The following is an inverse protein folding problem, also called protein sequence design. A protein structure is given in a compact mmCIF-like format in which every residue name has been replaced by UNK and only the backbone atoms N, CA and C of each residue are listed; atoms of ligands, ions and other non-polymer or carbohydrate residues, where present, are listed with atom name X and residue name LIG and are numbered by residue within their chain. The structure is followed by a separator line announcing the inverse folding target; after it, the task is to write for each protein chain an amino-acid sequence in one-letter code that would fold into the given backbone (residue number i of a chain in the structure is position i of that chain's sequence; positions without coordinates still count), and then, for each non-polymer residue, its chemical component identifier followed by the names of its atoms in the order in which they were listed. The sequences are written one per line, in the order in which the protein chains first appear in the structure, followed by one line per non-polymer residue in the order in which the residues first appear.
data_IF_016270597523
#
_entry.id   IF_016270597523
#
_cell.length_a   1.000
_cell.length_b   1.000
_cell.length_c   1.000
_cell.angle_alpha   90.00
_cell.angle_beta   90.00
_cell.angle_gamma   90.00
#
_symmetry.space_group_name_H-M   'P 1'
#
loop_
_entity.id
_entity.type
_entity.pdbx_description
1 polymer ?
#
# COMPACT_ATOMS: atom_id res chain seq x y z
N UNK A 1 -3.62 13.39 -10.48
CA UNK A 1 -4.61 12.43 -9.27
C UNK A 1 -5.89 12.20 -9.60
N UNK A 2 -6.16 10.32 -9.09
CA UNK A 2 -7.53 9.81 -9.73
C UNK A 2 -8.48 10.13 -8.70
N UNK A 3 -9.62 10.62 -8.85
CA UNK A 3 -10.72 10.17 -7.80
C UNK A 3 -11.31 8.51 -7.87
N UNK A 4 -11.28 8.14 -7.51
CA UNK A 4 -12.07 6.46 -7.23
C UNK A 4 -12.90 6.67 -5.93
N UNK A 5 -13.11 7.13 -5.35
CA UNK A 5 -14.49 7.80 -4.56
C UNK A 5 -14.75 8.64 -4.38
N UNK A 6 -15.84 9.33 -4.78
CA UNK A 6 -16.00 10.53 -4.80
C UNK A 6 -16.15 11.00 -3.42
N UNK A 7 -15.03 12.03 -3.17
CA UNK A 7 -15.01 13.46 -2.28
C UNK A 7 -13.87 12.11 -0.73
N UNK A 8 -13.59 11.08 -1.46
CA UNK A 8 -13.01 10.24 -0.05
C UNK A 8 -11.42 9.74 -0.28
N UNK A 9 -11.53 9.42 -1.96
CA UNK A 9 -10.45 8.29 -1.96
C UNK A 9 -9.99 8.34 -3.37
N UNK A 10 -8.64 9.09 -3.27
CA UNK A 10 -7.53 9.20 -4.71
C UNK A 10 -6.76 8.28 -4.62
N UNK A 11 -5.73 7.99 -6.18
CA UNK A 11 -4.75 7.18 -5.81
C UNK A 11 -3.96 8.06 -7.58
N UNK A 12 -2.35 7.89 -7.21
CA UNK A 12 -1.85 8.56 -7.63
C UNK A 12 -0.72 7.93 -8.56
N UNK A 13 -0.64 7.45 -9.80
CA UNK A 13 0.50 7.00 -10.23
C UNK A 13 1.95 7.54 -10.22
N UNK A 14 2.98 6.58 -9.68
CA UNK A 14 4.46 7.61 -9.99
C UNK A 14 5.31 6.84 -10.96
N UNK A 15 6.13 7.04 -11.56
CA UNK A 15 7.27 6.34 -12.31
C UNK A 15 8.85 6.34 -11.62
N UNK A 16 8.67 4.86 -10.74
CA UNK A 16 9.25 4.90 -10.14
C UNK A 16 9.97 3.51 -10.57
N UNK A 17 11.32 3.40 -10.78
CA UNK A 17 11.96 1.89 -10.96
C UNK A 17 12.95 1.55 -10.19
N UNK A 18 12.80 0.39 -9.93
CA UNK A 18 13.56 -0.81 -8.99
C UNK A 18 14.77 -1.78 -10.12
N UNK A 19 16.02 -1.43 -9.44
CA UNK A 19 17.29 -1.87 -10.26
C UNK A 19 16.85 -1.65 -11.56
N UNK A 20 16.61 -0.45 -12.02
CA UNK A 20 16.50 -0.39 -13.57
C UNK A 20 15.43 -0.10 -14.45
N UNK A 21 14.05 -1.20 -13.70
CA UNK A 21 13.16 -1.81 -14.24
C UNK A 21 12.28 -0.72 -13.90
N UNK A 22 11.47 -0.21 -14.91
CA UNK A 22 10.02 0.53 -14.23
C UNK A 22 8.93 -0.64 -14.06
N UNK A 23 8.88 -0.58 -12.86
CA UNK A 23 7.52 -1.13 -12.23
C UNK A 23 6.82 0.05 -11.66
N UNK A 24 7.20 0.72 -11.55
CA UNK A 24 5.99 2.05 -10.64
C UNK A 24 5.90 2.21 -9.29
N UNK A 25 5.07 2.93 -8.45
CA UNK A 25 4.46 2.93 -7.44
C UNK A 25 2.87 3.63 -7.29
N UNK A 26 2.71 3.42 -6.37
CA UNK A 26 1.04 4.53 -6.16
C UNK A 26 0.76 4.84 -5.24
N UNK A 27 0.37 6.03 -5.08
CA UNK A 27 -0.09 6.71 -3.33
C UNK A 27 -1.36 6.77 -3.28
N UNK A 28 -1.52 6.38 -2.19
CA UNK A 28 -3.15 7.02 -1.60
C UNK A 28 -3.70 7.98 -0.81
N UNK A 29 -4.35 8.66 -1.21
CA UNK A 29 -5.20 10.01 -0.11
C UNK A 29 -6.39 9.41 0.15
N UNK A 30 -6.67 9.29 1.56
CA UNK A 30 -7.80 9.12 1.98
C UNK A 30 -8.91 9.80 2.60
N UNK A 31 -9.71 10.65 2.21
CA UNK A 31 -10.09 11.71 3.44
C UNK A 31 -10.87 11.10 4.48
N UNK A 32 -10.50 11.39 5.88
CA UNK A 32 -11.26 10.86 6.89
C UNK A 32 -12.88 11.41 7.02
N UNK A 33 -13.16 10.98 8.32
CA UNK A 33 -14.51 11.44 8.23
C UNK A 33 -14.43 13.03 9.10
N UNK A 34 -13.35 13.24 9.74
CA UNK A 34 -13.17 14.82 9.92
C UNK A 34 -12.28 15.70 8.79
N UNK A 35 -12.88 15.15 7.63
CA UNK A 35 -12.26 16.30 6.38
C UNK A 35 -10.39 16.31 6.50
N UNK A 36 -9.92 15.39 7.38
CA UNK A 36 -7.81 15.85 7.06
C UNK A 36 -7.93 14.12 6.14
N UNK A 37 -6.71 14.31 5.90
CA UNK A 37 -6.17 12.99 4.97
C UNK A 37 -5.34 12.27 5.55
N UNK A 38 -5.49 11.25 5.21
CA UNK A 38 -4.77 9.89 5.12
C UNK A 38 -3.43 9.77 3.92
N UNK A 39 -2.46 9.52 4.38
CA UNK A 39 -1.44 9.50 2.91
C UNK A 39 -1.29 8.08 2.86
N UNK A 40 -0.99 6.90 2.29
CA UNK A 40 -0.84 5.78 2.10
C UNK A 40 0.46 5.83 1.06
N UNK A 41 1.79 5.29 1.25
CA UNK A 41 2.74 4.82 0.11
C UNK A 41 3.43 6.72 -0.14
N UNK A 42 3.95 7.76 -0.10
CA UNK A 42 3.89 8.91 -0.53
C UNK A 42 5.34 8.70 -1.72
N UNK A 43 4.99 9.46 -2.67
CA UNK A 43 5.57 9.58 -3.81
C UNK A 43 6.55 10.93 -3.79
N UNK A 44 6.96 11.66 -4.86
CA UNK A 44 8.01 12.39 -5.34
C UNK A 44 6.71 13.95 -4.57
N UNK A 45 7.42 14.73 -3.89
CA UNK A 45 5.78 15.84 -3.43
C UNK A 45 6.24 17.14 -4.88
N UNK A 46 6.21 16.99 -6.01
CA UNK A 46 6.46 18.35 -6.26
C UNK A 46 4.99 19.24 -6.38
N UNK A 47 5.16 20.73 -6.52
CA UNK A 47 4.24 21.67 -6.54
C UNK A 47 2.95 21.54 -6.78
N UNK A 48 3.17 20.80 -8.09
CA UNK A 48 1.46 20.48 -8.48
C UNK A 48 0.74 19.09 -7.45
N UNK A 49 1.20 18.23 -7.07
CA UNK A 49 0.99 17.24 -6.02
C UNK A 49 0.66 17.79 -5.00
N UNK A 50 1.09 18.78 -4.30
CA UNK A 50 1.24 19.46 -2.89
C UNK A 50 0.13 20.44 -3.10
N UNK A 51 0.22 21.14 -4.18
CA UNK A 51 -1.45 21.85 -4.45
C UNK A 51 -2.85 21.31 -4.78
N UNK A 52 -2.55 20.49 -5.18
CA UNK A 52 -3.52 19.46 -5.45
C UNK A 52 -4.18 18.91 -3.77
N UNK A 53 -3.27 18.15 -3.11
CA UNK A 53 -3.11 18.19 -1.71
C UNK A 53 -4.08 18.64 -0.84
N UNK A 54 -3.59 20.18 -0.71
CA UNK A 54 -3.62 21.30 -0.04
C UNK A 54 -5.53 21.37 -0.22
N UNK A 55 -5.95 21.40 -1.82
CA UNK A 55 -7.11 21.98 -1.91
C UNK A 55 -7.98 20.56 -1.46
N UNK A 56 -7.55 19.18 -1.32
CA UNK A 56 -8.48 18.13 -0.97
C UNK A 56 -8.53 18.36 0.52
N UNK A 57 -7.55 18.98 1.51
CA UNK A 57 -7.41 18.94 2.91
C UNK A 57 -6.37 18.98 3.65
N UNK A 58 -6.46 18.96 5.20
CA UNK A 58 -5.19 19.23 5.44
C UNK A 58 -5.00 17.76 5.89
N UNK A 59 -3.28 17.09 5.94
CA UNK A 59 -2.84 16.30 6.18
C UNK A 59 -3.04 16.14 7.77
N UNK A 60 -3.74 14.83 8.21
CA UNK A 60 -3.49 14.54 9.03
C UNK A 60 -2.08 13.23 9.99
N UNK A 61 -2.12 12.25 8.85
CA UNK A 61 -1.05 11.39 8.57
C UNK A 61 -0.71 10.82 7.65
N UNK A 62 0.72 10.51 7.58
CA UNK A 62 1.41 10.00 6.73
C UNK A 62 1.82 8.72 6.92
N UNK A 63 1.59 7.37 6.06
CA UNK A 63 2.08 6.27 6.33
C UNK A 63 2.74 5.92 4.91
N UNK A 64 3.71 4.53 5.07
CA UNK A 64 4.07 3.81 4.49
C UNK A 64 3.79 2.87 4.51
N UNK A 65 3.26 1.38 3.27
CA UNK A 65 3.27 0.56 3.52
C UNK A 65 4.03 -0.49 4.25
N UNK A 66 4.82 -0.47 3.76
CA UNK A 66 6.35 -1.22 4.32
C UNK A 66 7.75 -0.31 4.28
N UNK A 67 8.78 -1.35 4.52
CA UNK A 67 9.84 -0.50 4.95
C UNK A 67 10.84 0.05 3.32
N UNK A 68 10.06 -0.16 2.37
CA UNK A 68 10.89 -0.13 1.29
C UNK A 68 9.88 1.35 0.36
N UNK A 69 9.60 1.90 0.79
CA UNK A 69 8.41 3.21 0.07
C UNK A 69 9.01 4.56 1.57
N UNK A 70 9.89 4.51 1.57
CA UNK A 70 10.55 5.38 2.38
C UNK A 70 11.19 6.57 1.48
N UNK A 71 11.88 6.62 0.25
CA UNK A 71 12.87 7.56 -0.39
C UNK A 71 12.34 8.86 -0.26
N UNK A 72 10.76 9.00 -0.44
CA UNK A 72 10.36 10.46 -0.62
C UNK A 72 10.10 10.88 0.89
N UNK A 73 9.79 10.11 1.68
CA UNK A 73 9.57 10.74 3.04
C UNK A 73 10.19 12.05 3.61
N UNK A 74 11.26 12.14 3.56
CA UNK A 74 12.48 13.80 4.14
C UNK A 74 11.50 14.50 3.80
N UNK A 75 11.47 14.78 2.49
CA UNK A 75 10.62 16.03 1.67
C UNK A 75 9.06 16.14 1.94
N UNK A 76 8.25 15.08 2.48
CA UNK A 76 7.09 15.17 3.01
C UNK A 76 6.89 15.42 4.33
N UNK A 77 7.86 14.97 5.64
CA UNK A 77 8.31 15.48 6.77
C UNK A 77 8.75 16.98 6.64
N UNK A 78 9.43 17.57 6.02
CA UNK A 78 9.51 18.84 5.89
C UNK A 78 8.59 19.92 5.38
N UNK A 79 7.94 19.26 4.09
CA UNK A 79 6.54 20.26 4.26
C UNK A 79 5.55 19.89 5.22
N UNK A 80 5.38 18.93 5.70
CA UNK A 80 4.22 18.61 6.80
C UNK A 80 4.27 18.29 8.22
N UNK A 81 4.99 19.27 8.40
CA UNK A 81 5.75 18.72 9.98
C UNK A 81 4.66 18.78 11.05
N UNK A 82 3.23 19.04 10.54
CA UNK A 82 2.37 18.99 11.68
C UNK A 82 1.54 17.78 11.75
N UNK A 83 1.86 16.81 10.78
CA UNK A 83 1.20 15.72 10.19
C UNK A 83 1.91 14.71 10.85
N UNK A 84 1.04 13.76 11.68
CA UNK A 84 1.67 12.17 12.11
C UNK A 84 1.98 11.06 10.91
N UNK A 85 3.42 10.93 11.42
CA UNK A 85 4.28 10.27 10.45
C UNK A 85 4.67 8.74 11.20
N UNK A 86 3.58 7.90 10.57
CA UNK A 86 3.71 6.33 11.15
C UNK A 86 4.29 5.76 10.41
N UNK A 87 5.87 5.24 11.02
CA UNK A 87 6.57 4.01 10.47
C UNK A 87 5.84 2.08 10.59
N UNK A 88 6.19 2.03 9.21
CA UNK A 88 5.95 0.50 9.10
C UNK A 88 6.63 -0.03 9.71
N UNK A 89 6.22 -1.39 9.89
CA UNK A 89 7.65 -2.48 10.92
C UNK A 89 8.79 -2.25 10.50
N UNK A 90 9.31 -2.22 11.13
CA UNK A 90 11.26 -2.04 11.04
C UNK A 90 11.74 -0.73 10.30
N UNK A 91 10.70 0.13 9.34
CA UNK A 91 11.33 1.02 9.18
C UNK A 91 12.33 2.34 9.44
N UNK A 92 11.90 2.59 11.17
CA UNK A 92 12.54 3.35 12.23
C UNK A 92 13.88 2.82 11.87
N UNK A 93 14.22 1.57 12.29
CA UNK A 93 15.64 1.10 12.16
C UNK A 93 16.44 1.32 11.11
N UNK A 94 16.02 1.36 9.84
CA UNK A 94 16.22 1.90 8.89
C UNK A 94 16.29 3.32 8.06
N UNK A 95 15.92 4.10 8.74
CA UNK A 95 15.53 5.40 8.62
C UNK A 95 15.54 6.11 10.02
N UNK A 96 16.86 6.17 10.94
CA UNK A 96 17.32 6.94 12.10
C UNK A 96 17.53 8.24 12.10
N UNK A 97 17.55 8.82 10.65
CA UNK A 97 17.98 10.01 10.52
C UNK A 97 16.02 11.29 10.25
N UNK A 98 14.80 9.97 10.56
CA UNK A 98 13.40 10.35 10.43
C UNK A 98 12.81 10.36 11.76
N UNK A 99 12.65 10.99 12.34
CA UNK A 99 11.44 11.36 13.74
C UNK A 99 10.27 10.42 13.33
N UNK A 100 9.83 9.18 13.88
CA UNK A 100 8.30 9.11 13.51
C UNK A 100 7.32 8.77 14.46
N UNK A 101 6.58 9.29 14.63
CA UNK A 101 5.82 10.04 15.62
C UNK A 101 5.19 7.90 16.46
N UNK A 102 4.68 7.43 15.40
CA UNK A 102 4.60 6.07 16.38
C UNK A 102 5.21 4.65 15.06
N UNK A 103 4.75 3.66 15.10
CA UNK A 103 5.71 2.83 14.19
C UNK A 103 3.65 1.70 14.36
N UNK A 104 3.30 1.44 12.92
CA UNK A 104 2.07 1.19 12.98
C UNK A 104 2.18 -0.40 13.29
N UNK A 105 0.84 -0.87 14.03
CA UNK A 105 1.12 -2.32 14.48
C UNK A 105 -0.55 -3.04 14.26
N UNK A 106 -0.69 -4.06 15.12
CA UNK A 106 -1.78 -4.63 14.87
C UNK A 106 -3.05 -3.78 15.19
N UNK A 107 -3.07 -2.81 16.48
CA UNK A 107 -4.13 -1.37 16.39
C UNK A 107 -4.30 -0.62 15.82
N UNK A 108 -5.17 -0.22 15.24
CA UNK A 108 -5.41 0.65 14.45
C UNK A 108 -5.52 1.92 15.65
N UNK A 109 -4.59 3.02 15.35
CA UNK A 109 -4.79 4.09 15.60
C UNK A 109 -5.74 5.22 15.87
N UNK A 110 -6.00 5.61 17.17
CA UNK A 110 -6.82 6.51 17.24
C UNK A 110 -7.41 7.82 15.82
N UNK A 111 -6.02 8.03 15.22
CA UNK A 111 -7.11 9.14 14.10
C UNK A 111 -7.70 8.56 13.34
N UNK A 112 -7.70 7.19 13.27
CA UNK A 112 -8.63 6.99 12.10
C UNK A 112 -9.37 5.31 12.56
N UNK A 113 -9.36 5.26 14.24
CA UNK A 113 -10.13 4.10 14.58
C UNK A 113 -11.68 4.25 14.29
N UNK A 114 -12.14 3.22 13.47
CA UNK A 114 -13.85 2.72 12.95
C UNK A 114 -13.68 3.57 12.17
N UNK A 115 -12.39 4.40 11.15
CA UNK A 115 -12.79 4.47 9.68
C UNK A 115 -12.52 3.33 8.56
N UNK A 116 -11.14 3.12 8.90
CA UNK A 116 -10.27 2.22 8.23
C UNK A 116 -9.72 0.92 8.98
N UNK A 117 -10.00 -0.08 8.19
CA UNK A 117 -9.81 -1.16 9.07
C UNK A 117 -8.27 -1.78 8.34
N UNK A 118 -7.37 -2.13 9.52
CA UNK A 118 -5.81 -2.66 9.32
C UNK A 118 -5.54 -3.67 9.86
N UNK A 119 -4.23 -4.35 9.12
CA UNK A 119 -3.77 -5.42 9.63
C UNK A 119 -2.36 -5.37 9.08
N UNK A 120 -1.26 -6.05 10.30
CA UNK A 120 -0.05 -6.17 10.22
C UNK A 120 -0.04 -7.67 9.53
N UNK A 121 0.95 -7.87 7.90
CA UNK A 121 0.83 -8.89 7.01
C UNK A 121 2.36 -9.96 7.97
N UNK A 122 1.84 -10.97 8.29
CA UNK A 122 3.05 -11.55 8.96
C UNK A 122 3.62 -12.69 8.54
N UNK A 123 4.81 -12.94 8.82
CA UNK A 123 5.23 -14.51 8.10
C UNK A 123 6.45 -14.44 7.79
N UNK A 124 7.13 -13.36 7.69
CA UNK A 124 8.22 -13.55 6.53
C UNK A 124 9.47 -12.45 7.68
N UNK A 125 10.98 -13.23 7.95
CA UNK A 125 11.70 -12.91 8.96
C UNK A 125 12.32 -10.84 8.03
N UNK A 126 11.71 -11.09 7.28
CA UNK A 126 12.30 -9.81 6.46
C UNK A 126 11.48 -9.00 6.02
N UNK A 127 10.56 -9.31 5.76
CA UNK A 127 9.20 -8.10 4.90
C UNK A 127 7.95 -8.46 6.06
N UNK A 128 7.57 -7.10 6.11
CA UNK A 128 6.24 -6.86 7.50
C UNK A 128 5.66 -5.73 6.16
N UNK A 129 4.46 -6.05 6.23
CA UNK A 129 3.62 -4.83 5.15
C UNK A 129 2.12 -5.03 5.94
N UNK A 130 1.78 -3.72 6.24
CA UNK A 130 0.43 -3.27 6.53
C UNK A 130 -0.81 -2.81 5.24
N UNK A 131 -1.77 -3.62 5.38
CA UNK A 131 -2.72 -3.65 4.82
C UNK A 131 -4.00 -2.83 5.54
N UNK A 132 -4.86 -1.80 4.30
CA UNK A 132 -5.26 -1.00 5.38
C UNK A 132 -6.87 -1.48 4.23
N UNK A 133 -7.79 -1.20 4.76
CA UNK A 133 -9.63 -1.35 3.70
C UNK A 133 -10.48 0.05 4.58
N UNK A 134 -10.90 0.58 3.61
CA UNK A 134 -11.96 1.57 3.66
C UNK A 134 -12.94 1.00 3.57
N UNK A 135 -13.81 0.54 4.44
CA UNK A 135 -15.06 -0.07 4.36
C UNK A 135 -16.14 0.64 3.64
N UNK A 136 -16.26 2.33 3.49
CA UNK A 136 -16.89 3.13 2.41
C UNK A 136 -16.49 2.72 0.98
N UNK A 137 -15.71 3.15 0.67
CA UNK A 137 -15.81 2.79 -0.72
C UNK A 137 -15.04 1.25 -0.67
N UNK A 138 -15.55 0.52 -0.63
CA UNK A 138 -15.12 -0.97 -0.58
C UNK A 138 -13.85 -1.03 -0.96
N UNK A 139 -12.62 -0.49 -0.59
CA UNK A 139 -11.53 -0.36 -1.42
C UNK A 139 -10.01 -0.78 -0.05
N UNK A 140 -9.64 -2.08 -0.38
CA UNK A 140 -8.71 -2.64 -0.22
C UNK A 140 -7.18 -2.24 -0.50
N UNK A 141 -6.29 -1.93 0.09
CA UNK A 141 -5.16 -0.90 -0.18
C UNK A 141 -3.34 -1.58 0.39
N UNK A 142 -2.88 -2.00 -0.22
CA UNK A 142 -1.38 -2.81 -0.10
C UNK A 142 -0.65 -1.48 -0.86
N UNK A 143 1.10 -2.50 0.02
CA UNK A 143 1.96 -2.20 -0.85
C UNK A 143 2.56 -2.87 -1.96
N UNK A 144 3.64 -3.79 -1.91
CA UNK A 144 3.98 -4.94 -2.46
C UNK A 144 3.57 -6.34 -2.43
N UNK A 145 2.49 -6.48 -1.45
CA UNK A 145 1.72 -8.14 -1.06
C UNK A 145 1.38 -8.49 -2.43
N UNK A 146 0.56 -7.54 -3.25
CA UNK A 146 -0.10 -7.58 -4.51
C UNK A 146 0.49 -7.13 -5.50
N UNK A 147 0.75 -7.71 -6.67
CA UNK A 147 1.20 -6.62 -8.25
C UNK A 147 0.09 -7.07 -9.23
N UNK A 148 0.47 -6.22 -10.02
CA UNK A 148 -0.57 -6.84 -11.52
C UNK A 148 0.22 -6.16 -12.43
N UNK A 149 1.01 -6.49 -13.18
CA UNK A 149 1.83 -5.48 -14.26
C UNK A 149 1.53 -5.69 -15.20
N UNK A 150 0.30 -5.86 -15.73
CA UNK A 150 -0.64 -6.51 -17.11
C UNK A 150 -0.29 -5.10 -18.04
N UNK A 151 -0.24 -3.74 -17.71
CA UNK A 151 -0.44 -2.38 -18.31
C UNK A 151 1.20 -2.16 -18.44
N UNK A 152 2.37 -2.60 -18.28
CA UNK A 152 3.41 -2.74 -18.31
C UNK A 152 3.67 -3.14 -19.79
N UNK A 153 4.08 -1.99 -20.98
CA UNK A 153 4.79 -2.34 -22.19
C UNK A 153 5.89 -2.13 -22.63
N UNK A 154 7.32 -2.03 -21.54
CA UNK A 154 8.17 -2.15 -21.94
C UNK A 154 8.86 -3.65 -21.43
N UNK A 155 9.73 -3.98 -22.41
CA UNK A 155 10.30 -5.35 -22.23
C UNK A 155 10.61 -6.29 -20.87
N UNK A 156 11.42 -4.99 -20.32
CA UNK A 156 12.36 -5.49 -19.08
C UNK A 156 11.09 -5.76 -17.59
N UNK A 157 9.93 -5.21 -17.95
CA UNK A 157 8.55 -5.17 -16.89
C UNK A 157 7.98 -6.23 -17.36
N UNK A 158 8.14 -6.82 -18.72
CA UNK A 158 7.09 -8.03 -18.88
C UNK A 158 7.72 -9.06 -18.17
N UNK A 159 8.93 -9.12 -18.83
CA UNK A 159 9.83 -9.92 -18.07
C UNK A 159 9.86 -10.32 -16.82
N UNK A 160 10.01 -9.15 -16.02
CA UNK A 160 10.04 -9.03 -14.41
C UNK A 160 8.32 -9.26 -14.12
N UNK A 161 7.69 -9.01 -14.62
CA UNK A 161 6.15 -9.73 -14.27
C UNK A 161 5.87 -11.22 -14.16
N UNK A 162 6.45 -11.63 -16.09
CA UNK A 162 6.09 -12.87 -15.98
C UNK A 162 7.01 -13.70 -14.75
N UNK A 163 8.13 -13.69 -14.91
CA UNK A 163 9.20 -14.28 -13.76
C UNK A 163 8.61 -14.08 -12.29
N UNK A 164 8.20 -13.42 -12.00
CA UNK A 164 7.07 -13.08 -10.53
C UNK A 164 5.68 -13.73 -10.47
N UNK A 165 5.71 -14.13 -11.61
CA UNK A 165 3.99 -14.72 -11.65
C UNK A 165 2.79 -13.57 -11.62
N UNK A 166 2.99 -12.34 -11.82
CA UNK A 166 2.40 -11.11 -11.49
C UNK A 166 2.15 -10.24 -12.54
N UNK A 167 1.93 -11.00 -13.92
CA UNK A 167 2.11 -9.88 -15.21
C UNK A 167 0.22 -10.51 -16.07
N UNK A 168 0.39 -11.77 -16.25
CA UNK A 168 -0.65 -12.23 -16.44
C UNK A 168 -2.44 -11.88 -16.07
N UNK A 169 -2.28 -11.82 -14.53
CA UNK A 169 -3.61 -11.87 -13.26
C UNK A 169 -2.80 -11.98 -11.89
N UNK A 170 -3.27 -10.99 -11.24
CA UNK A 170 -2.95 -9.88 -9.76
C UNK A 170 -2.17 -11.50 -9.11
N UNK A 171 -1.33 -11.51 -8.26
CA UNK A 171 -0.02 -12.27 -7.66
C UNK A 171 0.50 -11.81 -6.84
N UNK A 172 0.91 -12.68 -5.64
CA UNK A 172 2.09 -12.07 -4.80
C UNK A 172 2.95 -12.12 -5.50
N UNK A 173 4.06 -11.59 -5.67
CA UNK A 173 5.25 -11.67 -6.60
C UNK A 173 6.13 -12.94 -5.58
N UNK A 174 6.32 -13.70 -7.07
CA UNK A 174 7.64 -15.01 -6.30
C UNK A 174 8.49 -14.63 -5.47
N UNK A 175 9.22 -14.22 -5.40
CA UNK A 175 10.22 -13.53 -4.81
C UNK A 175 9.91 -13.20 -3.50
N UNK A 176 8.79 -12.47 -3.11
CA UNK A 176 8.11 -12.02 -1.92
C UNK A 176 7.50 -13.59 -1.25
N UNK A 177 6.48 -14.02 -2.14
CA UNK A 177 6.33 -15.13 -1.44
C UNK A 177 7.09 -16.75 -0.88
N UNK A 178 8.44 -16.29 -1.47
CA UNK A 178 9.46 -17.38 -1.19
C UNK A 178 10.29 -16.64 0.53
N UNK A 179 9.97 -15.04 0.61
CA UNK A 179 10.34 -15.02 1.81
C UNK A 179 9.11 -15.43 2.98
N UNK A 180 8.30 -15.80 2.82
CA UNK A 180 7.00 -16.27 3.59
C UNK A 180 7.18 -17.90 4.41
N UNK A 181 8.11 -17.77 5.34
CA UNK A 181 8.50 -19.18 5.68
C UNK A 181 7.44 -19.32 6.63
N UNK A 182 6.95 -18.49 7.89
CA UNK A 182 5.35 -18.66 8.45
C UNK A 182 4.48 -18.56 7.79
N UNK A 183 4.16 -19.85 6.98
CA UNK A 183 2.35 -19.80 6.06
C UNK A 183 1.40 -19.44 7.03
N UNK A 184 1.47 -19.84 8.56
CA UNK A 184 0.02 -19.83 9.54
C UNK A 184 -0.24 -18.35 9.41
N UNK A 185 1.02 -17.66 10.02
CA UNK A 185 1.32 -15.99 10.48
C UNK A 185 0.36 -15.68 9.14
N UNK A 186 0.74 -15.96 7.99
CA UNK A 186 0.30 -15.40 6.55
C UNK A 186 -0.78 -15.76 6.26
N UNK A 187 -1.48 -16.73 6.28
CA UNK A 187 -2.56 -17.12 6.08
C UNK A 187 -3.58 -16.45 6.97
N UNK A 188 -3.46 -16.62 8.40
CA UNK A 188 -4.05 -15.65 9.01
C UNK A 188 -4.76 -14.41 8.99
N UNK A 189 -3.22 -13.02 8.22
CA UNK A 189 -3.45 -12.32 8.18
C UNK A 189 -4.31 -11.93 6.73
N UNK A 190 -4.17 -12.90 5.70
CA UNK A 190 -5.19 -13.40 4.94
C UNK A 190 -6.44 -13.45 4.81
N UNK A 191 -6.80 -14.38 5.77
CA UNK A 191 -8.23 -14.46 6.34
C UNK A 191 -8.75 -13.51 7.28
N UNK A 192 -8.21 -12.67 7.85
CA UNK A 192 -8.48 -11.30 8.13
C UNK A 192 -9.22 -10.66 6.78
N UNK A 193 -8.19 -10.01 6.16
CA UNK A 193 -8.63 -9.34 5.30
C UNK A 193 -9.14 -9.87 4.16
N UNK A 194 -9.92 -11.01 3.99
CA UNK A 194 -10.70 -11.92 3.16
C UNK A 194 -12.00 -11.64 3.68
N UNK A 195 -12.13 -11.16 5.36
CA UNK A 195 -13.38 -10.89 6.48
C UNK A 195 -14.15 -9.71 6.07
N UNK A 196 -12.73 -8.80 5.45
CA UNK A 196 -13.56 -7.19 5.33
C UNK A 196 -14.30 -6.75 4.18
N UNK A 197 -15.11 -5.60 3.91
CA UNK A 197 -15.97 -5.41 2.78
C UNK A 197 -15.35 -4.63 1.37
N UNK A 198 -14.36 -5.06 0.65
CA UNK A 198 -13.79 -4.60 0.05
C UNK A 198 -14.40 -5.09 -1.22
N UNK A 199 -13.69 -4.55 -2.70
CA UNK A 199 -14.04 -4.89 -3.83
C UNK A 199 -13.25 -4.33 -4.72
N UNK A 200 -12.70 -2.81 -4.51
CA UNK A 200 -11.37 -2.75 -4.92
C UNK A 200 -10.36 -3.10 -4.91
N UNK A 201 -9.33 -2.95 -5.07
CA UNK A 201 -8.15 -3.43 -4.81
C UNK A 201 -6.81 -2.26 -5.65
N UNK A 202 -6.32 -1.30 -4.42
CA UNK A 202 -5.44 -0.40 -5.06
C UNK A 202 -4.02 -1.32 -4.50
N UNK A 203 -2.70 -1.71 -5.25
CA UNK A 203 -1.67 -1.91 -4.78
C UNK A 203 -0.44 -1.08 -5.42
N UNK A 204 0.77 -0.75 -5.14
CA UNK A 204 2.12 -0.05 -4.99
C UNK A 204 2.07 -0.15 -6.37
N UNK A 205 2.48 -1.53 -7.15
CA UNK A 205 2.77 -1.52 -8.43
C UNK A 205 1.59 -2.51 -9.40
N UNK A 206 1.22 -1.78 -10.53
CA UNK A 206 0.93 -1.86 -11.41
C UNK A 206 -0.99 -1.60 -11.78
N UNK A 207 -1.95 -2.36 -12.08
CA UNK A 207 -2.96 -1.99 -12.45
C UNK A 207 -4.20 -2.38 -11.20
N UNK A 208 -4.89 -0.95 -11.26
CA UNK A 208 -5.74 -1.22 -9.80
C UNK A 208 -6.83 -1.92 -10.18
N UNK A 209 -7.61 -2.76 -9.10
CA UNK A 209 -8.66 -3.96 -9.29
C UNK A 209 -9.42 -3.06 -8.79
N UNK A 210 -10.82 -2.88 -10.10
CA UNK A 210 -12.20 -1.83 -9.66
C UNK A 210 -13.25 -3.02 -9.45
N UNK A 211 -13.37 -3.91 -9.66
CA UNK A 211 -14.27 -4.66 -9.11
C UNK A 211 -13.43 -6.35 -9.02
N UNK A 212 -14.39 -7.16 -8.32
CA UNK A 212 -13.92 -8.67 -8.64
C UNK A 212 -13.25 -9.03 -7.48
N UNK A 213 -12.43 -7.64 -6.44
CA UNK A 213 -11.10 -7.99 -5.89
C UNK A 213 -11.27 -8.85 -4.95
N UNK A 214 -12.68 -9.70 -4.38
CA UNK A 214 -12.29 -10.54 -3.25
C UNK A 214 -11.90 -12.25 -4.01
N UNK A 215 -12.62 -11.73 -5.30
CA UNK A 215 -12.53 -13.29 -5.82
C UNK A 215 -11.02 -13.09 -6.57
N UNK A 216 -10.34 -12.27 -7.17
CA UNK A 216 -8.87 -12.09 -7.65
C UNK A 216 -8.27 -12.18 -5.74
N UNK A 217 -8.33 -11.62 -5.30
CA UNK A 217 -7.57 -11.95 -4.23
C UNK A 217 -7.70 -13.29 -3.51
N UNK A 218 -8.52 -13.55 -3.63
CA UNK A 218 -8.73 -15.22 -2.70
C UNK A 218 -8.23 -15.97 -3.34
N UNK A 219 -8.12 -15.75 -5.07
CA UNK A 219 -7.28 -16.42 -5.95
C UNK A 219 -5.74 -16.98 -6.38
N UNK A 220 -5.60 -15.08 -5.79
CA UNK A 220 -3.52 -14.82 -5.76
C UNK A 220 -3.02 -15.77 -4.60
N UNK A 221 -4.03 -16.32 -3.41
CA UNK A 221 -3.85 -16.74 -2.39
C UNK A 221 -4.55 -17.97 -2.10
N UNK A 222 -4.97 -18.44 -2.84
CA UNK A 222 -5.47 -19.86 -2.66
C UNK A 222 -4.18 -20.86 -2.61
N UNK A 223 -3.02 -20.84 -2.74
CA UNK A 223 -1.88 -21.41 -2.29
C UNK A 223 -1.45 -21.67 -1.10
N UNK A 224 -1.88 -20.76 -0.30
CA UNK A 224 -1.93 -20.65 0.84
C UNK A 224 -2.85 -21.86 1.66
N UNK A 225 -3.88 -21.99 1.21
CA UNK A 225 -4.84 -22.48 1.71
C UNK A 225 -5.03 -24.53 1.35
N UNK A 226 -4.43 -24.72 0.30
CA UNK A 226 -4.17 -26.33 -0.05
C UNK A 226 -2.62 -26.85 0.42
N UNK A 227 -1.68 -26.06 1.39
CA UNK A 227 -0.62 -26.56 1.60
C UNK A 227 -0.29 -27.27 3.06
#
# INVERSE_FOLDING_TARGET
MIECYKNRLWYQDFAMKTNGIAVGCKMTVIKLDDDRLFIHSPVELDNALKSTIEQLGEIVAVVTPNQSYHHYLSEWWLAYPDAYFFAAPGLQQKRGDLTFDDVLRQYTPALWQGQLLQTLIKGSDNFEEIAFCDPLSKTLILGDLLAWMVDKKHPLSIGYGLLNGCYIHPAMPFYLRLSFTDRVRLRQSIQEILTWPFDRIIFAKGKVIETNGKQLFSTAFHWLFHA
#
